data_IF_011540890632
#
_entry.id   IF_011540890632
#
_cell.length_a   1.000
_cell.length_b   1.000
_cell.length_c   1.000
_cell.angle_alpha   90.00
_cell.angle_beta   90.00
_cell.angle_gamma   90.00
#
_symmetry.space_group_name_H-M   'P 1'
#
loop_
_entity.id
_entity.type
_entity.pdbx_description
1 polymer ?
#
# COMPACT_ATOMS: atom_id res chain seq x y z
N UNK A 1 23.22 -39.69 -4.92
CA UNK A 1 23.69 -38.65 -6.05
C UNK A 1 22.02 -38.37 -6.28
N UNK A 2 21.13 -39.08 -7.07
CA UNK A 2 19.88 -38.14 -6.79
C UNK A 2 19.10 -37.57 -5.70
N UNK A 3 18.97 -38.02 -4.79
CA UNK A 3 18.79 -37.41 -3.77
C UNK A 3 18.94 -35.68 -3.10
N UNK A 4 20.42 -35.82 -3.50
CA UNK A 4 21.10 -34.98 -3.24
C UNK A 4 20.61 -33.52 -4.58
N UNK A 5 20.38 -33.78 -5.49
CA UNK A 5 20.14 -33.35 -6.73
C UNK A 5 18.47 -32.48 -6.52
N UNK A 6 17.83 -33.33 -6.35
CA UNK A 6 16.28 -33.07 -6.36
C UNK A 6 16.30 -32.07 -5.03
N UNK A 7 16.90 -32.60 -3.83
CA UNK A 7 16.87 -31.41 -2.97
C UNK A 7 17.41 -30.16 -3.60
N UNK A 8 18.26 -29.58 -4.25
CA UNK A 8 18.85 -28.86 -4.72
C UNK A 8 18.04 -28.16 -5.44
N UNK A 9 17.30 -29.02 -6.55
CA UNK A 9 16.28 -28.01 -7.32
C UNK A 9 15.07 -27.67 -6.15
N UNK A 10 14.52 -28.63 -5.72
CA UNK A 10 13.70 -28.08 -4.66
C UNK A 10 13.67 -26.60 -4.17
N UNK A 11 15.12 -26.61 -3.15
CA UNK A 11 15.80 -25.46 -3.00
C UNK A 11 16.04 -23.97 -3.60
N UNK A 12 15.77 -24.09 -5.22
CA UNK A 12 15.62 -23.33 -6.24
C UNK A 12 14.01 -23.05 -6.70
N UNK A 13 13.62 -24.40 -6.45
CA UNK A 13 12.44 -24.17 -7.18
C UNK A 13 11.05 -23.17 -6.50
N UNK A 14 11.18 -23.91 -5.09
CA UNK A 14 10.23 -23.15 -4.59
C UNK A 14 10.50 -21.65 -3.87
N UNK A 15 11.32 -21.23 -4.03
CA UNK A 15 11.69 -19.70 -3.64
C UNK A 15 11.38 -19.41 -5.10
N UNK A 16 11.53 -19.55 -5.97
CA UNK A 16 11.08 -19.13 -7.46
C UNK A 16 9.30 -19.16 -7.50
N UNK A 17 8.91 -20.53 -7.12
CA UNK A 17 7.55 -20.08 -7.17
C UNK A 17 6.92 -19.60 -6.18
N UNK A 18 7.08 -18.97 -4.74
CA UNK A 18 6.64 -17.97 -4.20
C UNK A 18 6.81 -16.87 -4.48
N UNK A 19 8.16 -16.25 -4.99
CA UNK A 19 8.49 -14.79 -5.94
C UNK A 19 7.35 -14.67 -7.06
N UNK A 20 7.60 -15.66 -8.23
CA UNK A 20 6.59 -15.67 -8.93
C UNK A 20 4.87 -15.30 -8.71
N UNK A 21 4.73 -16.15 -7.54
CA UNK A 21 3.48 -16.06 -7.20
C UNK A 21 2.58 -14.67 -6.55
N UNK A 22 3.94 -13.92 -5.93
CA UNK A 22 3.84 -13.01 -5.61
C UNK A 22 3.63 -11.76 -6.17
N UNK A 23 4.43 -11.79 -7.62
CA UNK A 23 4.81 -11.27 -8.37
C UNK A 23 3.39 -11.02 -9.54
N UNK A 24 2.75 -11.98 -9.80
CA UNK A 24 1.95 -12.41 -10.35
C UNK A 24 0.53 -11.83 -10.18
N UNK A 25 0.48 -11.86 -8.29
CA UNK A 25 -1.06 -11.58 -7.93
C UNK A 25 -0.82 -9.92 -7.12
N UNK A 26 0.37 -9.23 -7.05
CA UNK A 26 0.49 -8.04 -6.50
C UNK A 26 1.07 -7.20 -7.28
N UNK A 27 2.43 -7.33 -6.76
CA UNK A 27 3.73 -6.82 -7.52
C UNK A 27 3.39 -5.99 -9.19
N UNK A 28 3.58 -7.23 -10.17
CA UNK A 28 2.93 -7.09 -11.64
C UNK A 28 1.54 -6.27 -11.62
N UNK A 29 0.18 -6.48 -11.21
CA UNK A 29 -0.79 -5.31 -11.35
C UNK A 29 -0.76 -4.31 -11.20
N UNK A 30 0.04 -3.83 -9.36
CA UNK A 30 0.77 -2.76 -9.36
C UNK A 30 1.40 -2.01 -10.14
N UNK A 31 2.53 -2.65 -10.49
CA UNK A 31 3.08 -1.85 -11.72
C UNK A 31 2.50 -1.56 -12.77
N UNK A 32 1.93 -2.31 -13.43
CA UNK A 32 0.62 -1.96 -14.48
C UNK A 32 -0.35 -0.82 -14.00
N UNK A 33 -0.41 -0.10 -12.41
CA UNK A 33 -0.85 0.94 -11.70
C UNK A 33 -0.19 2.06 -11.77
N UNK A 34 1.34 1.79 -11.21
CA UNK A 34 2.39 3.17 -11.56
C UNK A 34 2.26 3.52 -13.10
N UNK A 35 2.38 2.51 -14.17
CA UNK A 35 2.79 2.74 -15.54
C UNK A 35 1.12 3.57 -16.29
N UNK A 36 0.16 4.15 -15.55
CA UNK A 36 -1.01 4.54 -16.22
C UNK A 36 -0.55 6.04 -16.47
N UNK A 37 -0.25 6.45 -15.22
CA UNK A 37 -0.73 7.61 -14.96
C UNK A 37 0.72 8.68 -15.03
N UNK A 38 1.25 10.06 -15.74
CA UNK A 38 2.31 10.34 -15.63
C UNK A 38 2.53 10.60 -13.92
N UNK A 39 1.30 11.38 -13.94
CA UNK A 39 1.34 11.90 -12.42
C UNK A 39 1.99 11.17 -11.49
N UNK A 40 1.63 9.60 -11.55
CA UNK A 40 2.60 8.80 -10.78
C UNK A 40 4.20 8.13 -11.00
N UNK A 41 4.61 9.22 -12.14
CA UNK A 41 6.29 8.99 -11.99
C UNK A 41 6.78 9.51 -10.89
N UNK A 42 8.34 8.81 -10.42
CA UNK A 42 9.10 8.86 -9.61
C UNK A 42 8.48 8.46 -7.97
N UNK A 43 7.01 7.61 -7.98
CA UNK A 43 6.54 6.71 -7.33
C UNK A 43 7.24 5.31 -7.66
N UNK A 44 7.80 4.95 -6.19
CA UNK A 44 7.92 3.80 -6.22
C UNK A 44 7.78 2.75 -5.22
N UNK A 45 6.84 2.09 -5.30
CA UNK A 45 5.70 0.94 -4.40
C UNK A 45 6.36 -0.36 -4.68
N UNK A 46 6.48 -1.55 -3.49
CA UNK A 46 6.47 -2.71 -3.96
C UNK A 46 5.07 -3.32 -3.02
N UNK A 47 4.63 -4.34 -3.92
CA UNK A 47 3.27 -5.21 -3.07
C UNK A 47 3.72 -6.16 -3.11
N UNK A 48 3.45 -7.35 -1.98
CA UNK A 48 3.55 -8.57 -1.67
C UNK A 48 3.59 -9.09 -0.54
N UNK A 49 2.85 -10.39 -0.03
CA UNK A 49 2.21 -11.14 0.78
C UNK A 49 3.10 -11.23 2.02
N UNK A 50 2.49 -10.84 3.59
CA UNK A 50 2.66 -11.00 4.10
C UNK A 50 3.85 -11.94 4.32
N UNK A 51 5.02 -12.06 4.61
CA UNK A 51 6.33 -13.23 4.63
C UNK A 51 6.59 -14.24 2.79
N UNK A 52 5.90 -13.14 2.43
CA UNK A 52 5.84 -14.18 0.67
C UNK A 52 4.91 -15.12 0.83
N UNK A 53 4.58 -15.08 1.97
CA UNK A 53 3.56 -16.84 2.10
C UNK A 53 2.24 -16.16 2.25
N UNK A 54 1.51 -15.73 3.24
CA UNK A 54 0.45 -15.61 3.83
C UNK A 54 -0.62 -14.59 2.65
N UNK A 55 -1.50 -15.06 1.86
CA UNK A 55 -2.57 -14.31 1.20
C UNK A 55 -3.00 -13.98 1.97
N UNK A 56 -3.64 -14.15 2.94
CA UNK A 56 -5.08 -13.24 3.88
C UNK A 56 -4.14 -11.39 4.00
N UNK A 57 -2.70 -11.84 3.83
CA UNK A 57 -2.43 -9.97 4.42
C UNK A 57 -0.97 -9.02 3.28
N UNK A 58 -1.62 -8.26 2.51
CA UNK A 58 -0.67 -7.53 1.80
C UNK A 58 0.01 -6.59 2.33
N UNK A 59 1.45 -6.61 1.74
CA UNK A 59 2.40 -5.41 2.22
C UNK A 59 2.07 -4.35 0.94
N UNK A 60 1.84 -3.22 1.14
CA UNK A 60 1.77 -2.30 0.35
C UNK A 60 2.83 -1.11 0.42
N UNK A 61 4.07 -1.19 0.77
CA UNK A 61 5.57 -0.67 0.54
C UNK A 61 6.06 0.45 -0.47
N UNK A 62 6.06 1.85 0.53
CA UNK A 62 6.33 2.54 0.16
C UNK A 62 7.63 2.78 -0.15
N UNK A 63 8.22 3.09 -1.19
CA UNK A 63 9.98 2.56 -1.30
C UNK A 63 10.27 4.32 -1.43
N UNK A 64 10.41 4.92 -2.36
CA UNK A 64 10.33 6.60 -2.77
C UNK A 64 9.11 6.80 -3.42
N UNK A 65 9.64 8.27 -2.97
CA UNK A 65 9.06 9.34 -3.86
C UNK A 65 9.23 10.71 -4.37
N UNK A 66 9.06 10.75 -5.46
CA UNK A 66 9.88 11.89 -6.33
C UNK A 66 9.15 13.02 -6.68
N UNK A 67 8.77 14.30 -6.78
CA UNK A 67 8.30 14.68 -7.60
C UNK A 67 6.67 14.31 -7.66
N UNK A 68 6.21 13.81 -7.31
CA UNK A 68 4.67 13.36 -6.29
C UNK A 68 4.11 13.59 -5.03
N UNK A 69 2.86 14.23 -5.11
CA UNK A 69 2.06 14.26 -3.77
C UNK A 69 1.62 13.42 -2.97
N UNK A 70 1.40 14.05 -1.62
CA UNK A 70 0.37 12.87 -1.22
C UNK A 70 -0.69 12.11 -1.76
N UNK A 71 -1.57 12.86 -2.45
CA UNK A 71 -2.68 12.85 -3.00
C UNK A 71 -2.37 11.61 -4.17
N UNK A 72 -0.93 11.84 -4.83
CA UNK A 72 -0.74 10.53 -6.22
C UNK A 72 -0.53 9.57 -5.36
N UNK A 73 0.05 9.23 -4.49
CA UNK A 73 0.51 8.00 -3.90
C UNK A 73 -1.14 7.44 -2.80
N UNK A 74 -1.46 8.45 -2.81
CA UNK A 74 -3.19 7.72 -1.93
C UNK A 74 -3.67 7.25 -3.35
N UNK A 75 -3.72 8.16 -4.78
CA UNK A 75 -5.00 7.26 -5.94
C UNK A 75 -4.15 6.09 -6.09
N UNK A 76 -2.62 6.02 -6.11
CA UNK A 76 -1.87 4.74 -6.59
C UNK A 76 -2.43 3.52 -5.68
N UNK A 77 -2.59 4.12 -4.24
CA UNK A 77 -3.12 2.58 -3.31
C UNK A 77 -4.71 2.54 -3.85
N UNK A 78 -5.52 3.75 -3.78
CA UNK A 78 -7.32 3.21 -4.75
C UNK A 78 -7.04 2.47 -5.86
N UNK A 79 -6.35 3.00 -6.89
CA UNK A 79 -6.10 2.56 -8.11
C UNK A 79 -5.68 0.65 -8.08
N UNK A 80 -4.69 0.37 -7.06
CA UNK A 80 -4.55 -1.01 -6.41
C UNK A 80 -5.25 -1.59 -5.65
N UNK A 81 -6.22 -0.47 -4.84
CA UNK A 81 -7.13 -1.76 -4.83
C UNK A 81 -8.39 -2.26 -5.58
N UNK A 82 -8.75 -1.38 -6.81
CA UNK A 82 -9.78 -1.66 -7.90
C UNK A 82 -9.02 -2.60 -9.09
N UNK A 83 -8.08 -2.66 -9.38
CA UNK A 83 -7.23 -4.03 -9.61
C UNK A 83 -6.88 -5.06 -8.77
N UNK A 84 -7.20 -4.67 -7.63
CA UNK A 84 -7.30 -6.27 -6.51
C UNK A 84 -8.77 -6.70 -6.38
N UNK A 85 -10.03 -5.76 -6.46
CA UNK A 85 -11.30 -5.96 -6.38
C UNK A 85 -11.63 -7.09 -6.00
N UNK A 86 -11.28 -8.67 -6.80
CA UNK A 86 -11.80 -9.50 -6.53
C UNK A 86 -10.43 -10.61 -6.03
N UNK A 87 -10.43 -9.64 -4.82
CA UNK A 87 -9.63 -10.56 -3.72
C UNK A 87 -10.18 -10.20 -2.78
N UNK A 88 -10.10 -10.79 -1.81
CA UNK A 88 -10.14 -11.00 -0.34
C UNK A 88 -8.69 -10.91 0.37
N UNK A 89 -9.05 -10.27 1.31
CA UNK A 89 -7.43 -9.95 2.33
C UNK A 89 -7.99 -9.75 3.51
N UNK A 90 -7.68 -10.26 5.09
CA UNK A 90 -7.96 -9.69 6.25
C UNK A 90 -7.37 -8.60 6.38
N UNK A 91 -6.16 -7.54 6.07
CA UNK A 91 -5.67 -6.59 6.13
C UNK A 91 -4.70 -6.53 4.93
N UNK A 92 -4.50 -4.60 4.52
CA UNK A 92 -3.17 -4.81 3.48
C UNK A 92 -2.91 -3.28 4.85
N UNK A 93 -1.11 -3.72 4.83
CA UNK A 93 -0.67 -3.15 5.56
C UNK A 93 0.37 -2.35 4.90
N UNK A 94 0.08 -0.73 5.26
CA UNK A 94 1.09 0.22 4.80
C UNK A 94 2.04 0.32 5.24
N UNK A 95 3.22 0.09 4.20
CA UNK A 95 4.72 0.34 4.90
C UNK A 95 5.44 1.07 4.41
N UNK A 96 6.74 1.56 4.66
CA UNK A 96 7.63 2.60 4.32
C UNK A 96 8.96 1.86 4.36
N UNK A 97 10.03 1.51 3.07
CA UNK A 97 11.36 0.88 2.91
C UNK A 97 11.16 -0.43 4.20
N UNK A 98 10.04 -1.27 4.13
CA UNK A 98 9.74 -2.47 5.11
C UNK A 98 9.34 -2.31 5.82
N UNK A 99 9.00 -1.17 6.88
CA UNK A 99 8.23 -0.93 8.04
C UNK A 99 7.09 -0.73 8.01
N UNK A 100 6.34 -1.75 8.53
CA UNK A 100 5.15 -1.63 8.60
C UNK A 100 4.65 0.09 9.80
N UNK A 101 3.50 0.49 8.92
CA UNK A 101 3.04 2.12 9.77
C UNK A 101 1.79 1.86 10.00
N UNK A 102 0.66 1.29 9.35
CA UNK A 102 -0.33 1.53 9.32
C UNK A 102 -0.77 0.15 8.76
N UNK A 103 -2.72 -0.12 9.45
CA UNK A 103 -3.14 -1.05 8.81
C UNK A 103 -4.29 -0.86 8.25
N UNK A 104 -4.90 -1.12 7.11
CA UNK A 104 -6.05 -0.82 6.11
C UNK A 104 -6.97 -2.13 6.79
N UNK A 105 -8.49 -2.14 7.17
CA UNK A 105 -9.00 -3.58 7.15
C UNK A 105 -9.12 -3.99 5.59
N UNK A 106 -9.03 -5.11 5.40
CA UNK A 106 -9.12 -5.79 3.91
C UNK A 106 -10.72 -5.49 3.39
N UNK A 107 -11.44 -5.33 3.94
CA UNK A 107 -12.98 -5.56 3.75
C UNK A 107 -13.53 -4.04 3.81
N UNK A 108 -12.41 -3.11 4.10
CA UNK A 108 -12.32 -1.83 3.81
C UNK A 108 -11.67 -1.17 2.76
N UNK A 109 -10.52 -2.20 2.30
CA UNK A 109 -9.85 -2.09 1.25
C UNK A 109 -10.40 -2.17 0.00
N UNK A 110 -11.27 -3.02 0.40
CA UNK A 110 -12.14 -3.80 -1.07
C UNK A 110 -13.44 -2.39 -1.30
N UNK A 111 -14.07 -1.61 -0.06
CA UNK A 111 -14.80 -0.78 -0.39
C UNK A 111 -14.32 0.35 -1.38
N UNK A 112 -12.71 0.79 -1.17
CA UNK A 112 -11.75 1.56 -1.91
C UNK A 112 -12.40 1.16 -3.14
N UNK A 113 -12.03 0.10 -3.83
CA UNK A 113 -12.25 -0.39 -5.05
C UNK A 113 -13.70 -0.09 -5.80
N UNK A 114 -14.82 0.03 -5.00
CA UNK A 114 -16.08 0.23 -5.30
C UNK A 114 -16.61 1.66 -5.46
N UNK A 115 -16.15 2.50 -4.45
CA UNK A 115 -16.75 3.66 -3.57
C UNK A 115 -15.93 4.72 -3.59
N UNK A 116 -14.67 4.57 -4.27
CA UNK A 116 -13.72 5.84 -4.97
C UNK A 116 -14.36 6.63 -5.66
N UNK A 117 -14.80 8.16 -5.34
CA UNK A 117 -15.79 8.85 -6.46
C UNK A 117 -13.95 9.83 -6.57
N UNK A 118 -13.70 9.99 -7.49
CA UNK A 118 -12.88 11.17 -8.38
C UNK A 118 -13.24 11.83 -8.17
N UNK A 119 -14.94 12.14 -8.58
CA UNK A 119 -15.25 13.53 -8.42
C UNK A 119 -15.57 14.61 -7.22
N UNK A 120 -15.31 13.52 -6.08
CA UNK A 120 -15.39 13.92 -4.30
C UNK A 120 -14.14 13.25 -3.94
N UNK A 121 -12.91 13.43 -4.20
CA UNK A 121 -11.94 13.15 -3.15
C UNK A 121 -12.11 13.26 -1.64
N UNK A 122 -12.59 14.41 -1.39
CA UNK A 122 -12.45 14.50 0.06
C UNK A 122 -13.77 13.10 0.87
N UNK A 123 -14.51 12.83 -0.11
CA UNK A 123 -15.06 11.87 0.63
C UNK A 123 -14.59 10.67 1.03
N UNK A 124 -13.52 10.25 -0.19
CA UNK A 124 -12.94 8.97 0.03
C UNK A 124 -11.69 9.47 0.94
N UNK A 125 -11.07 10.43 0.98
CA UNK A 125 -9.85 10.72 2.11
C UNK A 125 -10.89 10.54 3.36
N UNK A 126 -11.91 10.92 3.88
CA UNK A 126 -12.61 11.38 5.21
C UNK A 126 -12.99 9.78 5.30
N UNK A 127 -13.42 8.95 4.49
CA UNK A 127 -14.01 8.04 4.82
C UNK A 127 -12.03 7.01 5.29
N UNK A 128 -11.43 7.06 4.51
CA UNK A 128 -10.14 6.00 4.67
C UNK A 128 -9.32 6.92 5.98
N UNK A 129 -9.37 7.92 6.51
CA UNK A 129 -8.90 8.52 7.76
C UNK A 129 -9.74 7.89 8.60
N UNK A 130 -10.59 8.00 8.45
CA UNK A 130 -11.79 7.16 9.30
C UNK A 130 -11.73 5.32 9.84
N UNK A 131 -10.84 4.42 8.67
CA UNK A 131 -11.05 3.49 8.62
C UNK A 131 -9.43 3.06 8.86
N UNK A 132 -8.34 3.87 8.65
CA UNK A 132 -6.79 3.71 8.77
C UNK A 132 -6.62 3.08 10.31
N UNK A 133 -5.63 2.24 10.82
CA UNK A 133 -5.72 1.80 11.94
C UNK A 133 -4.32 1.80 12.23
N UNK A 134 -3.26 2.15 13.59
CA UNK A 134 -1.96 1.80 13.69
C UNK A 134 -1.99 0.16 13.86
N UNK A 135 -0.71 -0.31 14.32
CA UNK A 135 -0.32 -1.66 14.14
C UNK A 135 -1.21 -1.88 15.54
N UNK A 136 -1.44 -1.58 16.54
CA UNK A 136 -2.29 -1.94 17.77
C UNK A 136 -3.88 -2.00 17.30
N UNK A 137 -4.35 -1.74 16.12
CA UNK A 137 -5.73 -1.62 15.40
C UNK A 137 -6.27 -0.36 15.78
N UNK A 138 -6.49 0.44 16.63
CA UNK A 138 -6.51 1.76 17.13
C UNK A 138 -6.49 2.68 16.05
N UNK A 139 -7.68 3.34 15.73
CA UNK A 139 -7.76 4.21 15.12
C UNK A 139 -7.04 6.09 15.70
N UNK A 140 -6.28 6.25 14.60
CA UNK A 140 -5.12 7.36 15.16
C UNK A 140 -5.95 8.71 15.07
N UNK A 141 -7.31 8.67 14.03
CA UNK A 141 -8.10 9.68 13.57
C UNK A 141 -9.59 9.27 14.00
N UNK A 142 -9.59 8.87 15.46
CA UNK A 142 -11.36 8.52 15.60
C UNK A 142 -12.30 9.66 16.02
N UNK A 143 -11.39 11.12 16.06
CA UNK A 143 -11.88 12.40 15.93
C UNK A 143 -12.93 12.60 15.04
N UNK A 144 -13.59 13.62 14.82
CA UNK A 144 -14.88 14.07 13.82
C UNK A 144 -13.89 14.93 13.21
N UNK A 145 -13.99 15.14 11.76
CA UNK A 145 -13.48 16.00 10.93
C UNK A 145 -14.40 16.59 10.48
N UNK A 146 -14.59 17.76 11.34
CA UNK A 146 -15.65 18.84 10.86
C UNK A 146 -15.71 20.13 10.41
N UNK A 147 -14.64 19.99 9.53
CA UNK A 147 -14.13 21.02 8.15
C UNK A 147 -12.93 20.14 6.97
N UNK A 148 -13.27 21.15 6.02
CA UNK A 148 -12.34 20.20 4.96
C UNK A 148 -11.13 20.69 5.23
N UNK A 149 -10.96 22.04 6.05
CA UNK A 149 -9.09 21.83 6.59
C UNK A 149 -8.75 21.04 7.85
N UNK A 150 -9.45 20.52 8.71
CA UNK A 150 -9.32 19.47 9.43
C UNK A 150 -9.35 18.15 8.35
N UNK A 151 -9.66 17.93 7.77
CA UNK A 151 -9.50 16.49 6.97
C UNK A 151 -8.05 16.97 6.46
N UNK A 152 -7.81 17.53 5.48
CA UNK A 152 -7.00 18.19 4.88
C UNK A 152 -6.00 17.64 6.09
N UNK A 153 -5.55 18.57 7.22
CA UNK A 153 -4.41 18.36 8.05
C UNK A 153 -4.38 16.96 8.96
N UNK A 154 -6.05 16.26 8.72
CA UNK A 154 -5.14 15.17 9.18
C UNK A 154 -4.61 13.55 8.41
N UNK A 155 -5.05 14.11 7.24
CA UNK A 155 -4.13 13.27 5.86
C UNK A 155 -2.64 13.59 5.35
N UNK A 156 -2.44 14.74 6.17
CA UNK A 156 -1.00 15.31 5.89
C UNK A 156 -0.33 14.65 7.00
N UNK A 157 -0.80 14.84 8.08
CA UNK A 157 -0.32 13.79 9.52
C UNK A 157 -0.38 12.61 9.01
N UNK A 158 -1.22 12.06 8.44
CA UNK A 158 -1.14 10.36 8.15
C UNK A 158 0.13 10.37 7.28
N UNK A 159 0.19 11.08 5.67
CA UNK A 159 1.20 10.77 4.79
C UNK A 159 2.49 11.30 6.10
N UNK A 160 2.70 12.33 6.51
CA UNK A 160 3.82 12.50 7.54
C UNK A 160 4.18 11.16 8.28
N UNK A 161 3.40 10.46 8.66
CA UNK A 161 3.76 9.03 9.78
C UNK A 161 3.80 8.38 8.75
N UNK A 162 3.55 7.82 7.62
CA UNK A 162 3.42 6.88 6.85
C UNK A 162 4.61 7.07 5.80
N UNK A 163 5.08 7.64 5.21
CA UNK A 163 6.71 7.99 4.59
C UNK A 163 7.30 9.40 4.21
N UNK A 164 6.05 10.23 4.48
CA UNK A 164 6.58 11.80 3.73
C UNK A 164 7.42 12.81 4.47
N UNK A 165 7.46 12.11 6.23
CA UNK A 165 8.55 13.02 7.10
C UNK A 165 9.95 12.20 6.49
N UNK A 166 10.20 11.01 6.34
CA UNK A 166 11.50 10.78 6.09
C UNK A 166 11.71 10.46 4.41
N UNK A 167 11.04 10.96 3.31
CA UNK A 167 11.32 10.95 2.47
C UNK A 167 12.19 12.59 2.48
N UNK A 168 11.38 13.69 3.28
CA UNK A 168 11.72 15.31 3.32
C UNK A 168 13.13 15.09 3.59
N UNK A 169 13.55 14.37 4.83
CA UNK A 169 14.85 14.64 5.79
C UNK A 169 15.57 13.79 4.74
N UNK A 170 15.64 13.06 3.33
CA UNK A 170 16.70 12.69 3.21
C UNK A 170 16.82 13.03 1.63
N UNK A 171 16.00 14.37 1.55
CA UNK A 171 16.31 15.54 0.22
C UNK A 171 16.71 16.80 1.02
N UNK A 172 16.68 16.93 2.39
CA UNK A 172 17.65 18.15 2.77
C UNK A 172 18.84 17.96 2.95
N UNK A 173 19.24 16.44 3.15
CA UNK A 173 20.74 16.20 3.43
C UNK A 173 21.89 16.14 1.79
N UNK A 174 20.98 16.39 0.65
CA UNK A 174 21.58 16.52 -0.44
C UNK A 174 21.84 17.82 -0.90
#
# INVERSE_FOLDING_TARGET
>A
MKQRLLLLILAILIPAGIYGYNYINLEGPLVKVLERNEAYQGIQIHSYYYNFIAPSKVIFDVMNVENASASDVFSVLIDFAIVNKDKKYQQVILAYKGNAKFILPGDYFQKLATNSNPSDPSATIKSFIAHVQNLDGANPYSQTTDTDASLQAQFDDFNNKWYASEVNTLKSDK
#
